data_IF_833780590997
#
_entry.id   IF_833780590997
#
_cell.length_a   1.000
_cell.length_b   1.000
_cell.length_c   1.000
_cell.angle_alpha   90.00
_cell.angle_beta   90.00
_cell.angle_gamma   90.00
#
_symmetry.space_group_name_H-M   'P 1'
#
loop_
_entity.id
_entity.type
_entity.pdbx_description
1 polymer ?
#
# COMPACT_ATOMS: atom_id res chain seq x y z
N UNK A 1 16.28 5.63 5.43
CA UNK A 1 16.86 6.56 4.89
C UNK A 1 16.67 6.87 3.42
N UNK A 2 17.25 5.83 2.55
CA UNK A 2 17.16 6.12 1.41
C UNK A 2 15.98 6.63 0.41
N UNK A 3 14.82 6.02 1.30
CA UNK A 3 13.49 6.40 1.04
C UNK A 3 12.84 8.39 1.12
N UNK A 4 13.36 8.65 2.55
CA UNK A 4 13.64 10.20 2.70
C UNK A 4 13.92 11.04 2.05
N UNK A 5 15.36 10.26 1.57
CA UNK A 5 16.25 11.23 0.63
C UNK A 5 16.08 11.39 -0.88
N UNK A 6 15.12 10.02 -1.38
CA UNK A 6 15.03 10.32 -2.90
C UNK A 6 13.56 10.99 -2.91
N UNK A 7 12.41 10.97 -1.72
CA UNK A 7 11.47 11.54 -1.82
C UNK A 7 11.61 12.97 -2.19
N UNK A 8 10.66 13.58 -3.51
CA UNK A 8 10.26 15.00 -3.04
C UNK A 8 10.19 15.63 -1.93
N UNK A 9 10.12 17.17 -2.14
CA UNK A 9 10.05 18.25 -1.27
C UNK A 9 8.69 17.86 -0.53
N UNK A 10 7.50 17.73 -1.43
CA UNK A 10 6.17 17.53 -1.12
C UNK A 10 5.81 16.23 -1.51
N UNK A 11 6.46 15.11 -1.70
CA UNK A 11 6.15 13.67 -1.72
C UNK A 11 5.39 13.30 -0.13
N UNK A 12 4.96 11.85 -0.71
CA UNK A 12 4.38 11.49 0.95
C UNK A 12 5.11 10.07 0.29
N UNK A 13 5.16 8.88 1.78
CA UNK A 13 5.29 7.76 1.91
C UNK A 13 4.07 7.33 2.78
N UNK A 14 3.47 5.83 2.14
CA UNK A 14 2.77 5.42 2.93
C UNK A 14 3.37 3.95 2.85
N UNK A 15 3.39 3.32 4.59
CA UNK A 15 4.02 2.12 4.67
C UNK A 15 3.11 1.15 5.40
N UNK A 16 2.81 -0.16 5.03
CA UNK A 16 1.99 -0.94 5.38
C UNK A 16 2.43 -1.97 6.54
N UNK A 17 2.52 -2.23 7.47
CA UNK A 17 2.90 -3.37 8.57
C UNK A 17 1.73 -4.07 9.19
N UNK A 18 1.70 -4.99 9.69
CA UNK A 18 1.02 -5.95 10.66
C UNK A 18 1.44 -5.58 12.31
N UNK A 19 1.14 -5.89 13.11
CA UNK A 19 1.28 -5.93 14.74
C UNK A 19 2.73 -6.36 15.08
N UNK A 20 3.59 -6.88 14.38
CA UNK A 20 4.47 -7.12 14.59
C UNK A 20 6.04 -6.11 14.37
N UNK A 21 5.51 -4.88 13.41
CA UNK A 21 6.39 -4.07 13.18
C UNK A 21 5.99 -3.20 13.06
N UNK A 22 4.47 -2.65 13.02
CA UNK A 22 4.22 -1.49 12.45
C UNK A 22 4.62 -0.48 13.80
N UNK A 23 4.82 -0.70 14.93
CA UNK A 23 5.23 0.45 15.90
C UNK A 23 6.72 0.97 15.80
N UNK A 24 7.89 -0.23 15.52
CA UNK A 24 8.56 -0.11 15.30
C UNK A 24 9.22 0.92 13.62
N UNK A 25 7.93 0.89 13.06
CA UNK A 25 8.28 1.59 11.47
C UNK A 25 7.54 2.49 11.54
N UNK A 26 6.93 3.33 12.33
CA UNK A 26 5.95 4.53 13.10
C UNK A 26 7.40 5.34 13.56
N UNK A 27 7.69 4.69 14.62
CA UNK A 27 9.10 5.20 15.30
C UNK A 27 10.11 5.70 14.29
N UNK A 28 10.35 4.49 13.66
CA UNK A 28 11.63 4.73 12.44
C UNK A 28 11.49 6.40 11.42
N UNK A 29 10.18 5.90 11.35
CA UNK A 29 9.94 7.24 10.29
C UNK A 29 10.06 8.26 11.19
N UNK A 30 9.06 8.26 12.21
CA UNK A 30 9.56 9.39 13.39
C UNK A 30 11.08 10.20 13.40
N UNK A 31 12.07 9.34 13.71
CA UNK A 31 13.44 8.99 14.04
C UNK A 31 14.35 9.91 13.05
N UNK A 32 13.68 9.66 11.55
CA UNK A 32 13.90 10.50 10.13
C UNK A 32 13.37 11.02 10.05
N UNK A 33 12.64 12.08 10.66
CA UNK A 33 12.24 13.25 10.30
C UNK A 33 10.73 13.25 9.33
N UNK A 34 10.17 11.99 9.19
CA UNK A 34 9.47 12.01 8.14
C UNK A 34 7.83 12.84 9.47
N UNK A 35 6.93 13.86 8.80
CA UNK A 35 6.01 13.99 9.75
C UNK A 35 4.63 13.39 9.08
N UNK A 36 4.66 12.56 10.40
CA UNK A 36 3.41 11.68 10.17
C UNK A 36 1.89 12.58 10.11
N UNK A 37 1.02 12.14 8.86
CA UNK A 37 0.01 12.74 8.71
C UNK A 37 -1.28 11.63 9.04
N UNK A 38 -1.54 10.49 9.05
CA UNK A 38 -2.61 9.64 9.61
C UNK A 38 -1.99 8.57 10.17
N UNK A 39 -2.10 7.31 11.01
CA UNK A 39 -2.50 6.52 10.80
C UNK A 39 -3.70 5.55 10.36
N UNK A 40 -4.01 4.84 9.01
CA UNK A 40 -5.10 4.03 8.50
C UNK A 40 -5.11 2.50 8.89
N UNK A 41 -6.20 2.48 9.54
CA UNK A 41 -6.41 0.83 10.07
C UNK A 41 -7.34 -0.07 8.71
N UNK A 42 -6.34 -0.80 8.07
CA UNK A 42 -7.24 -1.62 6.95
C UNK A 42 -8.06 -2.86 7.48
N UNK A 43 -9.05 -2.70 7.45
CA UNK A 43 -9.87 -3.89 8.29
C UNK A 43 -10.25 -4.77 6.93
N UNK A 44 -9.92 -6.15 7.27
CA UNK A 44 -10.13 -6.80 6.41
C UNK A 44 -11.42 -7.98 6.30
N UNK A 45 -12.29 -7.46 5.21
CA UNK A 45 -13.41 -8.20 5.36
C UNK A 45 -13.17 -9.98 5.39
N UNK A 46 -12.72 -10.62 5.00
CA UNK A 46 -12.24 -11.67 4.85
C UNK A 46 -10.93 -12.14 5.21
N UNK A 47 -10.50 -11.83 6.61
CA UNK A 47 -9.62 -12.14 6.95
C UNK A 47 -9.42 -13.79 7.64
N UNK A 48 -8.22 -14.33 7.25
CA UNK A 48 -7.54 -15.77 7.53
C UNK A 48 -7.41 -16.10 9.55
N UNK A 49 -8.25 -17.49 9.50
CA UNK A 49 -8.84 -17.57 10.96
C UNK A 49 -7.44 -17.90 11.28
N UNK A 50 -7.11 -17.71 12.75
CA UNK A 50 -6.05 -18.57 13.46
C UNK A 50 -6.51 -19.86 13.98
N UNK A 51 -6.14 -20.67 12.92
CA UNK A 51 -6.09 -22.18 13.13
C UNK A 51 -5.96 -22.31 14.49
N UNK A 52 -4.82 -22.25 14.84
CA UNK A 52 -4.54 -22.76 15.92
C UNK A 52 -5.53 -22.46 17.41
N UNK A 53 -6.29 -21.48 17.36
CA UNK A 53 -6.88 -21.16 18.35
C UNK A 53 -6.35 -20.25 19.34
N UNK A 54 -5.08 -19.83 19.32
CA UNK A 54 -4.13 -19.23 20.03
C UNK A 54 -4.34 -17.99 20.61
N UNK A 55 -4.68 -17.00 19.91
CA UNK A 55 -4.71 -15.51 20.13
C UNK A 55 -6.13 -15.07 18.87
N UNK A 56 -6.46 -13.66 18.71
CA UNK A 56 -7.45 -13.77 17.82
C UNK A 56 -7.08 -13.46 16.34
N UNK A 57 -8.24 -13.78 15.75
CA UNK A 57 -7.57 -13.36 13.71
C UNK A 57 -7.46 -11.87 13.91
N UNK A 58 -6.10 -12.21 12.93
CA UNK A 58 -5.34 -11.59 12.24
C UNK A 58 -6.31 -9.92 11.07
N UNK A 59 -7.35 -9.74 11.78
CA UNK A 59 -8.24 -9.11 11.37
C UNK A 59 -8.12 -7.36 11.03
N UNK A 60 -6.99 -6.51 11.20
CA UNK A 60 -5.88 -5.68 10.35
C UNK A 60 -5.32 -5.94 9.88
N UNK A 61 -4.68 -4.64 9.25
CA UNK A 61 -3.15 -4.38 9.18
C UNK A 61 -3.27 -2.42 8.87
N UNK A 62 -2.66 -1.81 9.69
CA UNK A 62 -1.96 -0.48 9.65
C UNK A 62 -1.42 -0.16 8.55
N UNK A 63 -1.60 1.34 8.19
CA UNK A 63 -0.87 1.91 7.27
C UNK A 63 -0.44 3.10 8.15
N UNK A 64 0.73 3.95 7.86
CA UNK A 64 1.40 5.02 8.19
C UNK A 64 1.18 5.85 6.88
N UNK A 65 0.40 7.20 6.89
CA UNK A 65 0.75 8.16 5.84
C UNK A 65 1.80 8.99 6.65
N UNK A 66 2.85 9.35 5.93
CA UNK A 66 3.42 10.36 6.70
C UNK A 66 3.97 11.21 5.50
N UNK A 67 4.18 12.34 5.00
CA UNK A 67 4.98 13.42 4.76
C UNK A 67 6.43 13.54 5.05
N UNK A 68 7.35 14.00 3.82
CA UNK A 68 8.78 14.13 3.98
C UNK A 68 8.99 15.24 4.92
N UNK A 69 8.40 16.16 5.23
CA UNK A 69 8.56 17.14 6.55
C UNK A 69 6.92 17.70 6.94
N UNK A 70 7.01 18.28 8.40
CA UNK A 70 6.45 19.17 8.71
C UNK A 70 5.71 20.74 7.53
N UNK A 71 6.38 20.68 6.71
CA UNK A 71 6.58 21.95 5.46
C UNK A 71 6.00 21.48 4.49
N UNK A 72 6.20 20.03 4.04
CA UNK A 72 5.53 19.60 2.65
C UNK A 72 4.12 20.10 2.49
N UNK A 73 4.30 20.45 1.22
CA UNK A 73 2.74 20.74 0.83
C UNK A 73 2.23 19.59 -0.09
N UNK A 74 1.91 18.47 0.46
CA UNK A 74 1.54 16.85 0.47
C UNK A 74 0.24 17.00 -0.78
N UNK A 75 0.25 16.35 -1.80
CA UNK A 75 -0.87 15.76 -2.27
C UNK A 75 -2.19 15.21 -1.17
N UNK A 76 -3.41 16.10 -0.93
CA UNK A 76 -4.79 14.96 -0.49
C UNK A 76 -5.77 15.28 -1.32
N UNK A 77 -6.26 14.55 -1.99
CA UNK A 77 -7.30 14.50 -3.08
C UNK A 77 -8.62 14.17 -2.63
N UNK A 78 -9.21 15.58 -1.20
CA UNK A 78 -10.35 14.96 -0.42
C UNK A 78 -11.67 14.91 -0.88
N UNK A 79 -11.84 15.67 -2.19
CA UNK A 79 -12.98 15.52 -3.04
C UNK A 79 -13.45 14.01 -3.84
N UNK A 80 -12.10 13.86 -4.04
CA UNK A 80 -11.76 12.03 -4.98
C UNK A 80 -12.60 11.34 -3.85
N UNK A 81 -11.36 11.50 -2.80
CA UNK A 81 -11.79 10.41 -1.29
C UNK A 81 -13.60 10.61 -0.80
N UNK A 82 -14.11 11.67 -1.11
CA UNK A 82 -15.76 11.60 -0.28
C UNK A 82 -16.40 10.84 -1.68
N UNK A 83 -16.43 11.11 -2.82
CA UNK A 83 -16.99 10.70 -3.80
C UNK A 83 -16.83 8.75 -3.74
N UNK A 84 -15.45 8.19 -3.09
CA UNK A 84 -15.42 6.90 -2.58
C UNK A 84 -16.01 6.23 -1.23
N UNK A 85 -16.72 7.15 -1.05
CA UNK A 85 -17.52 7.33 0.36
C UNK A 85 -18.56 7.73 0.29
N UNK A 86 -19.50 7.55 -0.24
CA UNK A 86 -20.89 8.15 -0.32
C UNK A 86 -21.08 9.26 0.04
N UNK A 87 -20.07 10.40 -0.79
CA UNK A 87 -19.97 11.54 -0.83
C UNK A 87 -19.92 12.29 0.87
N UNK A 88 -19.24 10.98 1.23
CA UNK A 88 -19.22 11.45 3.16
C UNK A 88 -17.03 11.78 3.13
N UNK A 89 -16.93 12.46 4.07
CA UNK A 89 -15.45 12.32 4.11
C UNK A 89 -14.84 10.96 4.69
N UNK A 90 -13.66 10.76 4.11
CA UNK A 90 -12.89 9.19 3.89
C UNK A 90 -12.58 9.25 5.50
N UNK A 91 -13.01 8.52 6.09
CA UNK A 91 -12.42 7.98 7.61
C UNK A 91 -11.26 7.16 7.64
N UNK A 92 -10.21 7.00 8.20
CA UNK A 92 -9.28 6.21 8.63
C UNK A 92 -9.24 4.98 9.30
N UNK A 93 -10.35 4.03 8.80
CA UNK A 93 -10.88 2.50 8.76
C UNK A 93 -11.28 2.15 8.25
N UNK A 94 -10.71 1.71 7.03
CA UNK A 94 -10.94 1.42 5.57
C UNK A 94 -11.50 -0.14 5.60
N UNK A 95 -12.68 -0.51 5.51
CA UNK A 95 -12.82 -1.96 5.39
C UNK A 95 -12.74 -2.94 3.87
N UNK A 96 -11.86 -3.29 3.31
CA UNK A 96 -11.32 -3.81 1.84
C UNK A 96 -11.38 -5.48 2.53
N UNK A 97 -11.55 -6.23 1.55
CA UNK A 97 -11.15 -7.73 1.37
C UNK A 97 -9.47 -8.30 1.31
N UNK A 98 -8.99 -9.16 1.76
CA UNK A 98 -7.64 -8.96 1.43
C UNK A 98 -8.11 -10.07 -0.37
N UNK A 99 -6.37 -9.41 -0.93
CA UNK A 99 -5.93 -10.26 -1.77
C UNK A 99 -6.29 -11.85 -2.23
N UNK A 100 -7.70 -11.98 -2.99
CA UNK A 100 -8.33 -13.35 -3.12
C UNK A 100 -8.62 -13.72 -4.66
N UNK A 101 -9.83 -14.72 -4.90
CA UNK A 101 -9.76 -15.10 -5.57
C UNK A 101 -8.67 -15.01 -7.15
N UNK A 102 -9.86 -14.36 -8.43
CA UNK A 102 -8.80 -14.21 -9.59
C UNK A 102 -7.66 -13.44 -9.32
N UNK A 103 -7.99 -12.66 -8.54
CA UNK A 103 -6.65 -11.07 -8.42
C UNK A 103 -5.54 -12.19 -7.64
N UNK A 104 -5.46 -13.36 -6.89
CA UNK A 104 -4.45 -13.69 -6.13
C UNK A 104 -3.69 -14.27 -7.53
N UNK A 105 -2.27 -13.97 -7.49
CA UNK A 105 -1.65 -14.76 -8.79
C UNK A 105 -0.94 -16.08 -8.36
N UNK A 106 -1.29 -17.11 -8.84
CA UNK A 106 -1.08 -18.27 -8.17
C UNK A 106 -0.30 -18.87 -9.20
N UNK A 107 0.83 -20.08 -9.47
CA UNK A 107 1.59 -20.58 -9.96
C UNK A 107 0.32 -22.13 -11.06
N UNK A 108 0.85 -22.57 -12.04
CA UNK A 108 0.28 -23.73 -12.80
C UNK A 108 -0.17 -24.93 -11.71
N UNK A 109 -0.09 -24.93 -10.51
CA UNK A 109 -0.42 -25.94 -9.32
C UNK A 109 -1.40 -25.40 -8.38
N UNK A 110 -2.02 -23.92 -8.52
CA UNK A 110 -2.90 -23.09 -8.12
C UNK A 110 -1.90 -22.67 -6.49
N UNK A 111 -1.13 -22.67 -6.31
CA UNK A 111 0.02 -22.07 -5.15
C UNK A 111 0.05 -20.28 -5.11
N UNK A 112 0.12 -20.37 -3.77
CA UNK A 112 -0.02 -18.42 -4.22
C UNK A 112 1.32 -18.11 -4.97
N UNK A 113 1.58 -17.26 -5.76
CA UNK A 113 3.27 -17.32 -6.07
C UNK A 113 3.74 -16.35 -4.98
N UNK A 114 3.08 -15.03 -4.37
CA UNK A 114 3.70 -14.64 -3.57
C UNK A 114 2.50 -14.80 -2.16
N UNK A 115 2.98 -14.84 -1.32
CA UNK A 115 2.57 -15.25 0.29
C UNK A 115 1.73 -13.67 0.65
N UNK A 116 2.88 -12.73 0.58
CA UNK A 116 1.44 -11.38 0.79
C UNK A 116 1.10 -10.21 -0.11
N UNK A 117 0.72 -10.58 -1.07
CA UNK A 117 0.20 -9.63 -2.29
C UNK A 117 -0.68 -8.72 -1.48
N UNK A 118 -0.76 -7.70 -1.34
CA UNK A 118 -1.94 -6.87 -1.28
C UNK A 118 -3.27 -6.54 -2.41
N UNK A 119 -4.15 -6.76 -1.82
CA UNK A 119 -5.25 -6.18 -2.88
C UNK A 119 -5.11 -4.72 -3.79
N UNK A 120 -5.58 -4.99 -4.88
CA UNK A 120 -5.37 -3.28 -5.94
C UNK A 120 -6.75 -2.66 -4.95
N UNK A 121 -7.63 -2.84 -4.59
CA UNK A 121 -8.42 -2.00 -3.91
C UNK A 121 -8.00 -1.15 -2.98
N UNK A 122 -7.06 -1.91 -2.36
CA UNK A 122 -6.04 -0.32 -0.85
C UNK A 122 -4.87 0.03 -1.78
N UNK A 123 -4.16 -0.36 -2.97
CA UNK A 123 -3.29 0.36 -3.25
C UNK A 123 -4.12 1.52 -4.30
N UNK A 124 -5.26 1.20 -4.67
CA UNK A 124 -6.27 2.15 -5.50
C UNK A 124 -6.31 3.30 -5.02
N UNK A 125 -7.04 3.01 -3.09
CA UNK A 125 -7.14 3.84 -2.61
C UNK A 125 -6.03 4.85 -2.34
N UNK A 126 -5.38 4.95 -1.98
CA UNK A 126 -3.78 5.14 -1.53
C UNK A 126 -3.35 6.00 -2.83
N UNK A 127 -3.22 5.66 -3.95
CA UNK A 127 -3.16 5.90 -5.12
C UNK A 127 -4.15 7.51 -5.36
N UNK A 128 -5.01 7.59 -5.45
CA UNK A 128 -5.61 8.21 -5.61
C UNK A 128 -5.71 9.28 -4.87
N UNK A 129 -5.73 8.43 -3.36
CA UNK A 129 -5.58 9.79 -2.04
C UNK A 129 -4.75 10.81 -2.23
N UNK A 130 -3.50 10.61 -2.70
CA UNK A 130 -2.21 10.97 -2.84
C UNK A 130 -1.98 11.46 -3.66
N UNK A 131 -1.88 11.28 -5.04
CA UNK A 131 -0.80 11.63 -6.28
C UNK A 131 -2.15 12.21 -7.44
N UNK A 132 -1.66 12.87 -8.17
CA UNK A 132 -2.44 12.85 -9.83
C UNK A 132 -2.18 12.32 -10.48
N UNK A 133 -2.72 11.85 -11.88
CA UNK A 133 -2.19 11.19 -13.22
C UNK A 133 -1.21 12.00 -13.72
N UNK A 134 -0.25 11.45 -14.28
CA UNK A 134 1.27 11.61 -14.80
C UNK A 134 2.22 11.80 -13.24
N UNK A 135 1.98 11.71 -11.74
CA UNK A 135 2.67 11.51 -10.72
C UNK A 135 3.61 10.29 -11.10
N UNK A 136 4.88 10.29 -10.21
CA UNK A 136 5.71 8.67 -10.16
C UNK A 136 5.43 8.26 -9.07
N UNK A 137 5.33 6.81 -8.77
CA UNK A 137 5.11 6.04 -7.95
C UNK A 137 6.69 5.40 -7.23
N UNK A 138 7.10 5.30 -6.45
CA UNK A 138 8.17 4.32 -6.16
C UNK A 138 7.61 3.56 -5.80
N UNK A 139 7.81 1.89 -5.60
CA UNK A 139 7.96 0.57 -4.54
C UNK A 139 8.97 0.23 -4.33
N UNK A 140 9.76 0.27 -3.18
CA UNK A 140 10.97 -0.39 -3.28
C UNK A 140 10.97 -1.74 -2.66
N UNK A 141 9.42 -2.47 -2.83
CA UNK A 141 9.13 -4.04 -2.67
C UNK A 141 8.17 -4.63 -3.70
N UNK A 142 8.69 -4.43 -4.72
CA UNK A 142 7.34 -4.41 -5.42
C UNK A 142 6.73 -5.69 -5.90
N UNK A 143 7.74 -6.98 -5.53
CA UNK A 143 7.39 -8.17 -5.35
C UNK A 143 6.59 -8.52 -6.59
N UNK A 144 5.21 -8.95 -6.76
CA UNK A 144 4.72 -9.48 -8.01
C UNK A 144 3.69 -8.18 -8.69
N UNK A 145 4.20 -7.14 -8.31
CA UNK A 145 3.87 -5.34 -8.96
C UNK A 145 2.72 -5.04 -8.85
N UNK A 146 1.69 -5.46 -7.96
CA UNK A 146 0.39 -4.92 -7.47
C UNK A 146 0.48 -3.60 -7.77
N UNK A 147 1.51 -2.64 -6.86
CA UNK A 147 1.41 -1.07 -7.57
C UNK A 147 1.48 -0.86 -8.73
N UNK A 148 2.40 -1.51 -9.83
CA UNK A 148 2.35 -0.94 -11.05
C UNK A 148 1.45 -1.30 -11.81
N UNK A 149 0.38 -2.08 -11.35
CA UNK A 149 -0.73 -2.55 -12.03
C UNK A 149 -1.30 -1.53 -11.95
N UNK A 150 -1.92 -1.13 -10.89
CA UNK A 150 -2.53 -0.21 -10.42
C UNK A 150 -2.11 1.13 -10.67
N UNK A 151 -1.29 1.64 -10.62
CA UNK A 151 -0.30 2.81 -11.01
C UNK A 151 -0.89 3.35 -12.35
N UNK A 152 -0.38 2.30 -13.75
CA UNK A 152 -0.76 2.07 -14.88
C UNK A 152 -2.12 2.42 -14.99
N UNK A 153 -3.06 1.55 -14.38
CA UNK A 153 -4.46 2.01 -14.58
C UNK A 153 -5.47 3.06 -14.60
N UNK A 154 -4.21 3.58 -13.53
CA UNK A 154 -4.49 5.40 -12.69
C UNK A 154 -3.96 6.09 -13.27
N UNK A 155 -3.26 6.11 -14.85
CA UNK A 155 -2.41 6.89 -15.62
C UNK A 155 -1.29 7.82 -14.78
N UNK A 156 -0.69 6.78 -13.61
CA UNK A 156 0.26 6.95 -13.00
C UNK A 156 1.91 6.27 -13.97
N UNK A 157 3.10 7.31 -13.23
CA UNK A 157 4.20 6.56 -13.82
C UNK A 157 4.60 5.64 -12.52
N UNK A 158 5.46 4.33 -13.09
CA UNK A 158 5.64 3.80 -11.55
C UNK A 158 7.33 3.39 -11.60
N UNK A 159 8.02 2.89 -10.75
CA UNK A 159 9.25 2.72 -10.35
C UNK A 159 9.30 1.24 -8.92
N UNK A 160 9.31 0.35 -9.82
CA UNK A 160 9.36 -0.85 -9.04
C UNK A 160 10.97 -1.55 -8.51
N UNK A 161 11.29 -1.55 -7.39
CA UNK A 161 12.59 -2.37 -7.18
C UNK A 161 11.69 -3.52 -6.70
N UNK A 162 12.71 -4.97 -6.88
CA UNK A 162 12.32 -5.97 -6.44
C UNK A 162 14.02 -6.72 -6.69
N UNK A 163 14.13 -7.43 -5.37
CA UNK A 163 15.39 -8.57 -5.48
C UNK A 163 15.20 -9.91 -5.75
N UNK A 164 14.26 -10.18 -5.14
CA UNK A 164 13.49 -11.69 -5.91
C UNK A 164 13.61 -12.16 -7.62
N UNK A 165 14.23 -12.89 -8.86
CA UNK A 165 13.91 -12.58 -9.87
C UNK A 165 12.58 -13.31 -10.43
N UNK A 166 12.03 -14.63 -9.54
CA UNK A 166 10.74 -14.77 -10.08
C UNK A 166 9.61 -13.50 -10.15
N UNK A 167 9.94 -12.98 -8.88
CA UNK A 167 9.07 -12.09 -9.01
C UNK A 167 8.92 -10.54 -9.98
N UNK A 168 9.73 -10.76 -9.82
CA UNK A 168 10.28 -9.60 -10.87
C UNK A 168 9.57 -10.09 -12.39
N UNK A 169 9.73 -11.71 -12.73
CA UNK A 169 8.75 -12.00 -14.14
C UNK A 169 7.78 -12.03 -14.24
N UNK A 170 6.85 -12.14 -12.59
CA UNK A 170 5.53 -11.94 -12.76
C UNK A 170 5.03 -11.19 -12.62
N UNK A 171 5.98 -9.59 -12.01
CA UNK A 171 5.67 -8.22 -12.12
C UNK A 171 5.37 -8.06 -13.52
N UNK A 172 6.61 -8.24 -14.38
CA UNK A 172 6.92 -8.13 -15.85
C UNK A 172 5.34 -8.51 -16.53
N UNK A 173 5.37 -9.79 -16.43
CA UNK A 173 3.91 -10.43 -17.20
C UNK A 173 2.72 -9.68 -16.85
N UNK A 174 2.16 -9.43 -15.47
CA UNK A 174 1.31 -8.47 -14.98
C UNK A 174 1.06 -7.09 -15.98
N UNK A 175 2.44 -6.76 -15.88
CA UNK A 175 2.45 -5.07 -16.31
C UNK A 175 2.67 -4.82 -18.18
N UNK A 176 2.49 -6.00 -18.70
CA UNK A 176 2.67 -6.31 -20.15
C UNK A 176 1.02 -6.29 -20.22
#
# INVERSE_FOLDING_TARGET
KECHRILKPNGAIWVIGSYHNIFRLGKTLQDLGFWILNDVVWRKTNPMPNFRGRRFTNAHETLIWAAKSSNSKYQFNYDSMKMLNDDLQMRSDWSLPICSGQERLKDNFGKKIHPTQKPESLISRIILATTKPGDVILDPFFGTGTTGAVAKKLRRHYIGVEQDPIYVDHAKKRLC
#
